data_IF_115946138721
#
_entry.id   IF_115946138721
#
_cell.length_a   1.000
_cell.length_b   1.000
_cell.length_c   1.000
_cell.angle_alpha   90.00
_cell.angle_beta   90.00
_cell.angle_gamma   90.00
#
_symmetry.space_group_name_H-M   'P 1'
#
loop_
_entity.id
_entity.type
_entity.pdbx_description
1 polymer ?
#
# COMPACT_ATOMS: atom_id res chain seq x y z
N UNK A 1 6.41 -0.12 21.96
CA UNK A 1 6.43 -1.19 21.41
C UNK A 1 7.37 -0.96 20.01
N UNK A 2 8.76 -1.37 19.45
CA UNK A 2 8.74 -1.62 18.19
C UNK A 2 7.74 -1.91 16.98
N UNK A 3 6.80 -1.92 16.27
CA UNK A 3 6.18 -2.59 15.24
C UNK A 3 6.97 -4.24 14.70
N UNK A 4 6.45 -5.06 15.05
CA UNK A 4 7.23 -6.59 14.84
C UNK A 4 6.80 -6.93 13.29
N UNK A 5 7.60 -7.71 12.52
CA UNK A 5 7.79 -8.14 11.29
C UNK A 5 6.77 -8.57 10.85
N UNK A 6 5.67 -9.14 11.48
CA UNK A 6 3.83 -9.51 11.12
C UNK A 6 3.46 -8.27 11.48
N UNK A 7 3.93 -7.10 12.17
CA UNK A 7 2.68 -5.75 12.72
C UNK A 7 3.29 -5.42 11.18
N UNK A 8 4.35 -4.89 10.40
CA UNK A 8 4.95 -4.71 9.31
C UNK A 8 3.82 -5.45 7.94
N UNK A 9 4.10 -6.37 7.76
CA UNK A 9 3.64 -7.56 6.62
C UNK A 9 1.86 -6.76 6.52
N UNK A 10 1.52 -7.38 8.04
CA UNK A 10 -0.04 -6.54 7.78
C UNK A 10 -0.30 -5.20 7.91
N UNK A 11 0.43 -4.65 7.91
CA UNK A 11 0.22 -3.26 7.28
C UNK A 11 0.25 -2.92 6.08
N UNK A 12 1.39 -3.36 5.53
CA UNK A 12 1.46 -3.30 4.32
C UNK A 12 0.69 -4.20 3.21
N UNK A 13 0.18 -5.28 3.82
CA UNK A 13 -1.33 -6.18 3.31
C UNK A 13 -2.53 -5.55 3.08
N UNK A 14 -2.88 -4.17 4.37
CA UNK A 14 -4.17 -3.63 4.36
C UNK A 14 -3.77 -2.40 3.08
N UNK A 15 -2.76 -1.75 3.29
CA UNK A 15 -2.90 -1.10 2.00
C UNK A 15 -2.54 -1.43 0.83
N UNK A 16 -2.13 -2.42 0.32
CA UNK A 16 -2.34 -2.96 -1.31
C UNK A 16 -3.79 -3.52 -0.96
N UNK A 17 -4.75 -3.95 -0.35
CA UNK A 17 -6.16 -4.50 -0.56
C UNK A 17 -6.75 -2.76 -0.58
N UNK A 18 -6.27 -1.52 0.06
CA UNK A 18 -7.28 -0.53 -0.22
C UNK A 18 -6.96 0.05 -1.38
N UNK A 19 -5.39 0.14 -1.91
CA UNK A 19 -5.34 0.46 -3.46
C UNK A 19 -5.83 -0.33 -4.13
N UNK A 20 -6.18 -2.03 -4.05
CA UNK A 20 -6.72 -2.41 -5.17
C UNK A 20 -8.35 -2.30 -5.31
N UNK A 21 -8.91 -1.80 -4.13
CA UNK A 21 -10.03 -1.54 -3.87
C UNK A 21 -10.81 -0.31 -4.87
N UNK A 22 -9.26 1.02 -4.49
CA UNK A 22 -9.67 2.30 -4.87
C UNK A 22 -9.34 2.18 -6.83
N UNK A 23 -8.60 1.21 -7.21
CA UNK A 23 -8.48 0.67 -8.73
C UNK A 23 -9.62 0.54 -9.44
N UNK A 24 -10.36 -0.67 -8.52
CA UNK A 24 -11.82 -1.47 -8.70
C UNK A 24 -12.66 -0.59 -9.05
N UNK A 25 -12.75 0.51 -8.01
CA UNK A 25 -13.90 1.42 -7.50
C UNK A 25 -13.78 3.11 -8.28
N UNK A 26 -12.92 3.14 -8.58
CA UNK A 26 -12.87 4.87 -9.11
C UNK A 26 -12.67 4.62 -10.55
N UNK A 27 -13.42 5.62 -10.98
CA UNK A 27 -14.00 6.07 -12.78
C UNK A 27 -12.74 6.61 -13.37
N UNK A 28 -11.91 7.38 -12.54
CA UNK A 28 -10.41 8.09 -12.79
C UNK A 28 -9.47 6.78 -13.35
N UNK A 29 -9.59 5.86 -12.25
CA UNK A 29 -8.40 4.50 -12.37
C UNK A 29 -8.80 4.10 -13.51
N UNK A 30 -9.80 3.48 -13.70
CA UNK A 30 -10.36 2.59 -15.03
C UNK A 30 -10.03 3.06 -16.31
N UNK A 31 -10.05 4.87 -16.40
CA UNK A 31 -9.56 5.22 -17.40
C UNK A 31 -8.33 6.07 -18.45
N UNK A 32 -7.63 6.41 -16.66
CA UNK A 32 -6.66 7.24 -17.61
C UNK A 32 -5.03 6.57 -16.38
N UNK A 33 -5.76 5.81 -15.70
CA UNK A 33 -4.68 4.93 -14.77
C UNK A 33 -4.33 5.87 -13.98
N UNK A 34 -4.88 7.47 -13.54
CA UNK A 34 -4.45 8.13 -12.74
C UNK A 34 -5.07 8.83 -12.15
N UNK A 35 -4.88 8.68 -10.59
CA UNK A 35 -6.16 9.56 -10.07
C UNK A 35 -5.17 10.01 -8.50
N UNK A 36 -5.12 10.88 -8.52
CA UNK A 36 -4.37 11.34 -7.02
C UNK A 36 -4.14 10.77 -5.67
N UNK A 37 -6.11 10.23 -5.75
CA UNK A 37 -5.95 9.49 -4.48
C UNK A 37 -5.35 7.88 -4.44
N UNK A 38 -5.45 7.13 -5.54
CA UNK A 38 -4.73 5.98 -6.31
C UNK A 38 -3.43 6.52 -5.82
N UNK A 39 -2.41 6.91 -6.54
CA UNK A 39 -1.21 7.72 -6.27
C UNK A 39 -0.97 7.56 -4.78
N UNK A 40 -1.62 8.52 -3.77
CA UNK A 40 -1.41 8.75 -2.36
C UNK A 40 -1.25 7.29 -2.08
N UNK A 41 -2.38 6.32 -2.45
CA UNK A 41 -2.70 4.81 -1.68
C UNK A 41 -1.07 4.04 -2.00
N UNK A 42 -0.71 4.37 -3.55
CA UNK A 42 0.40 3.54 -4.30
C UNK A 42 1.53 3.69 -3.22
N UNK A 43 1.92 5.13 -3.12
CA UNK A 43 2.77 5.72 -2.14
C UNK A 43 2.85 5.07 -0.80
N UNK A 44 2.31 4.96 -0.01
CA UNK A 44 1.97 4.77 1.25
C UNK A 44 1.99 3.07 1.01
N UNK A 45 1.48 2.28 0.03
CA UNK A 45 1.54 0.84 0.31
C UNK A 45 3.62 0.62 -0.37
N UNK A 46 4.20 1.11 -0.58
CA UNK A 46 5.48 1.21 -1.49
C UNK A 46 6.41 1.53 0.00
N UNK A 47 5.91 2.48 0.78
CA UNK A 47 6.24 2.36 2.32
C UNK A 47 6.19 1.53 3.26
N UNK A 48 5.04 1.42 2.85
CA UNK A 48 5.15 -0.02 4.12
C UNK A 48 5.36 -0.99 3.78
N UNK A 49 5.57 -1.20 2.18
CA UNK A 49 6.52 -2.76 2.00
C UNK A 49 8.10 -2.59 2.07
N UNK A 50 8.47 -1.41 1.81
CA UNK A 50 9.62 -1.05 2.33
C UNK A 50 10.56 -0.94 3.39
N UNK A 51 9.27 -0.82 4.62
CA UNK A 51 9.49 -1.06 6.10
C UNK A 51 9.13 -2.33 6.55
N UNK A 52 8.55 -3.33 5.70
CA UNK A 52 8.44 -4.85 5.88
C UNK A 52 9.78 -5.26 5.50
N UNK A 53 10.05 -5.20 4.52
CA UNK A 53 11.31 -5.83 3.43
C UNK A 53 12.74 -5.38 4.50
N UNK A 54 12.92 -4.11 5.07
CA UNK A 54 13.98 -3.81 5.84
C UNK A 54 14.09 -4.68 7.32
N UNK A 55 12.41 -4.78 7.71
CA UNK A 55 12.54 -5.62 9.26
C UNK A 55 12.76 -7.10 8.87
N UNK A 56 12.74 -7.19 7.50
CA UNK A 56 12.93 -9.50 7.38
C UNK A 56 14.75 -9.31 6.83
N UNK A 57 15.25 -7.65 6.99
CA UNK A 57 16.99 -8.25 6.50
C UNK A 57 17.21 -7.90 8.02
N UNK A 58 16.81 -7.58 9.23
CA UNK A 58 17.65 -7.81 10.46
C UNK A 58 17.91 -9.23 10.78
#
# INVERSE_FOLDING_TARGET
MNPTDVDLDERATRIYADYLAHLSSCPYCQRTDYCTVGDRVRRAWKAAQGAAARAHRK
#
